data_IF_510810618130
#
_entry.id   IF_510810618130
#
_cell.length_a   1.000
_cell.length_b   1.000
_cell.length_c   1.000
_cell.angle_alpha   90.00
_cell.angle_beta   90.00
_cell.angle_gamma   90.00
#
_symmetry.space_group_name_H-M   'P 1'
#
loop_
_entity.id
_entity.type
_entity.pdbx_description
1 polymer ?
#
# COMPACT_ATOMS: atom_id res chain seq x y z
N UNK A 1 3.13 28.41 3.29
CA UNK A 1 3.91 27.72 2.16
C UNK A 1 4.31 26.75 2.71
N UNK A 2 3.53 25.17 2.90
CA UNK A 2 4.43 24.52 4.04
C UNK A 2 4.79 23.59 2.55
N UNK A 3 6.11 23.06 2.12
CA UNK A 3 6.64 21.96 1.66
C UNK A 3 6.37 20.92 2.19
N UNK A 4 6.32 19.76 1.75
CA UNK A 4 6.46 18.32 2.26
C UNK A 4 7.61 18.21 2.48
N UNK A 5 9.10 19.18 2.25
CA UNK A 5 9.94 19.22 2.39
C UNK A 5 10.00 18.75 4.22
N UNK A 6 9.75 18.11 4.69
CA UNK A 6 10.54 17.63 6.09
C UNK A 6 11.91 18.27 6.09
N UNK A 7 12.34 20.01 6.43
CA UNK A 7 13.67 19.93 6.79
C UNK A 7 14.13 19.03 8.37
N UNK A 8 14.85 18.19 7.74
CA UNK A 8 15.78 17.39 8.47
C UNK A 8 16.72 18.16 8.47
N UNK A 9 16.94 18.95 9.86
CA UNK A 9 18.71 19.27 9.87
C UNK A 9 19.71 18.40 9.72
N UNK A 10 20.76 19.02 9.12
CA UNK A 10 21.85 17.95 8.49
C UNK A 10 22.23 17.04 10.14
N UNK A 11 21.37 16.09 10.44
CA UNK A 11 22.10 15.65 11.86
C UNK A 11 23.96 15.61 11.67
N UNK A 12 24.25 16.17 12.54
CA UNK A 12 26.26 15.63 13.71
C UNK A 12 25.89 14.43 13.00
N UNK A 13 27.56 14.16 11.51
CA UNK A 13 28.03 13.04 11.18
C UNK A 13 27.30 11.84 10.62
N UNK A 14 26.50 11.86 10.20
CA UNK A 14 25.70 10.99 9.45
C UNK A 14 25.64 11.05 7.61
N UNK A 15 26.73 10.40 7.08
CA UNK A 15 26.91 9.88 5.40
C UNK A 15 25.22 9.64 5.22
N UNK A 16 24.88 11.21 4.41
CA UNK A 16 23.37 11.01 3.82
C UNK A 16 24.02 10.62 2.49
N UNK A 17 23.37 9.22 2.41
CA UNK A 17 23.18 7.97 1.30
C UNK A 17 22.13 8.13 1.00
N UNK A 18 22.22 7.87 -0.89
CA UNK A 18 20.58 7.18 -1.68
C UNK A 18 20.65 5.43 -2.31
N UNK A 19 19.62 4.98 -1.49
CA UNK A 19 19.56 4.25 -2.52
C UNK A 19 17.98 3.78 -3.37
N UNK A 20 18.31 3.06 -4.00
CA UNK A 20 17.03 3.09 -4.68
C UNK A 20 16.18 1.66 -4.44
N UNK A 21 14.64 2.01 -4.30
CA UNK A 21 13.78 1.30 -3.75
C UNK A 21 12.99 1.00 -4.75
N UNK A 22 12.45 -0.64 -4.88
CA UNK A 22 11.02 -0.38 -5.84
C UNK A 22 10.17 -0.64 -5.39
N UNK A 23 9.49 0.03 -5.71
CA UNK A 23 7.93 0.25 -5.55
C UNK A 23 6.51 -0.30 -6.64
N UNK A 24 5.28 -0.40 -6.03
CA UNK A 24 4.27 0.07 -7.74
C UNK A 24 3.79 0.32 -7.55
N UNK A 25 3.35 1.22 -9.08
CA UNK A 25 2.82 2.28 -9.35
C UNK A 25 2.03 2.00 -10.02
N UNK A 26 0.56 2.91 -9.44
CA UNK A 26 -0.93 2.42 -10.15
C UNK A 26 -0.86 4.59 -10.48
N UNK A 27 -0.45 4.70 -11.93
CA UNK A 27 -0.73 5.49 -12.70
C UNK A 27 -2.12 5.97 -13.88
N UNK A 28 -2.44 7.05 -13.56
CA UNK A 28 -4.05 7.35 -13.84
C UNK A 28 -4.25 7.14 -15.40
N UNK A 29 -3.03 7.82 -15.39
CA UNK A 29 -3.10 7.49 -17.86
C UNK A 29 -2.28 6.40 -18.05
N UNK A 30 -1.49 5.08 -17.46
CA UNK A 30 -1.02 4.23 -17.31
C UNK A 30 -2.57 2.71 -17.53
N UNK A 31 -2.06 1.94 -18.62
CA UNK A 31 -2.62 1.07 -18.65
C UNK A 31 -3.05 0.08 -17.53
N UNK A 32 -2.21 -0.47 -17.07
CA UNK A 32 -1.64 -1.62 -15.91
C UNK A 32 -0.62 -1.13 -14.92
N UNK A 33 -0.70 -1.56 -13.71
CA UNK A 33 0.07 -0.93 -12.43
C UNK A 33 1.88 -1.43 -12.65
N UNK A 34 2.93 -0.65 -12.94
CA UNK A 34 4.09 -1.29 -13.15
C UNK A 34 5.02 -1.24 -12.02
N UNK A 35 5.97 -2.10 -11.97
CA UNK A 35 7.32 -1.75 -10.68
C UNK A 35 7.54 -0.25 -10.81
N UNK A 36 8.16 0.55 -10.20
CA UNK A 36 8.87 2.05 -10.68
C UNK A 36 9.63 1.85 -9.04
N UNK A 37 11.13 2.66 -9.85
CA UNK A 37 12.07 2.34 -8.88
C UNK A 37 12.20 4.18 -8.59
N UNK A 38 12.59 4.31 -7.42
CA UNK A 38 12.25 5.29 -6.28
C UNK A 38 13.64 5.36 -5.79
N UNK A 39 14.06 6.99 -5.81
CA UNK A 39 15.47 6.99 -4.82
C UNK A 39 14.70 7.46 -3.22
N UNK A 40 15.71 6.82 -2.60
CA UNK A 40 15.24 6.83 -1.07
C UNK A 40 16.47 7.46 -0.24
N UNK A 41 16.42 8.64 -0.03
CA UNK A 41 17.40 9.16 1.08
C UNK A 41 17.37 8.33 2.21
N UNK A 42 18.48 8.09 2.65
CA UNK A 42 18.83 7.21 3.65
C UNK A 42 19.66 7.90 4.93
N UNK A 43 19.62 8.38 5.70
CA UNK A 43 20.16 9.36 6.66
C UNK A 43 20.28 8.54 8.20
N UNK A 44 21.24 7.87 8.90
CA UNK A 44 21.41 6.24 9.49
C UNK A 44 20.35 5.31 9.33
N UNK A 45 19.52 5.39 9.93
CA UNK A 45 18.41 4.47 9.98
C UNK A 45 17.00 4.91 9.22
N UNK A 46 17.14 6.17 9.38
CA UNK A 46 15.81 6.45 8.23
C UNK A 46 16.12 6.41 7.10
N UNK A 47 14.77 5.95 6.57
CA UNK A 47 14.89 6.00 4.77
C UNK A 47 13.75 6.59 4.45
N UNK A 48 13.52 7.58 3.80
CA UNK A 48 12.63 8.87 3.03
C UNK A 48 12.61 9.02 1.63
N UNK A 49 11.29 8.02 1.28
CA UNK A 49 11.07 8.03 -0.56
C UNK A 49 11.18 9.52 -0.91
N UNK A 50 11.76 9.62 -2.26
CA UNK A 50 11.73 10.84 -2.68
C UNK A 50 10.42 10.96 -3.60
N UNK A 51 9.13 10.41 -3.07
CA UNK A 51 7.58 10.53 -3.90
C UNK A 51 7.50 11.24 -4.76
N UNK A 52 7.80 12.49 -4.95
CA UNK A 52 7.19 13.85 -5.24
C UNK A 52 8.06 13.99 -6.68
N UNK A 53 9.43 13.30 -6.78
CA UNK A 53 10.35 13.16 -8.37
C UNK A 53 9.07 12.62 -8.96
N UNK A 54 7.52 11.47 -8.63
CA UNK A 54 6.71 10.65 -9.33
C UNK A 54 5.43 10.66 -9.21
N UNK A 55 5.26 11.66 -8.35
CA UNK A 55 3.44 11.89 -8.37
C UNK A 55 3.82 13.38 -8.53
N UNK A 56 4.45 13.56 -9.93
CA UNK A 56 4.77 15.22 -10.18
C UNK A 56 3.28 15.54 -10.56
N UNK A 57 2.89 17.36 -11.25
CA UNK A 57 1.44 18.00 -11.46
C UNK A 57 1.03 18.77 -9.85
N UNK A 58 1.98 18.97 -8.98
CA UNK A 58 1.62 20.07 -7.85
C UNK A 58 0.81 21.05 -8.23
N UNK A 59 0.40 21.48 -9.75
CA UNK A 59 -0.64 22.47 -9.63
C UNK A 59 -2.26 22.40 -9.39
N UNK A 60 -2.99 20.70 -9.61
CA UNK A 60 -3.74 20.55 -8.95
C UNK A 60 -4.11 20.50 -7.33
N UNK A 61 -3.27 19.54 -7.02
CA UNK A 61 -2.75 19.27 -5.56
C UNK A 61 -1.37 19.54 -5.04
N UNK A 62 -1.01 20.23 -4.01
CA UNK A 62 -0.01 20.76 -4.05
C UNK A 62 0.73 19.90 -2.82
N UNK A 63 0.63 18.69 -2.16
CA UNK A 63 0.57 17.61 -1.55
C UNK A 63 0.59 16.26 -1.79
N UNK A 64 1.35 15.49 -1.56
CA UNK A 64 1.38 14.04 -1.57
C UNK A 64 0.75 13.50 -0.08
N UNK A 65 -0.44 13.16 -0.37
CA UNK A 65 -0.84 12.27 1.03
C UNK A 65 -0.01 10.89 1.05
N UNK A 66 -0.40 10.34 1.90
CA UNK A 66 0.28 9.08 2.73
C UNK A 66 -0.18 8.70 3.45
N UNK A 67 -0.42 6.52 3.66
CA UNK A 67 -1.01 6.40 5.26
C UNK A 67 -0.11 4.98 4.96
N UNK A 68 -0.49 4.36 6.32
CA UNK A 68 0.19 3.17 6.62
C UNK A 68 -0.28 2.10 6.47
N UNK A 69 -0.49 1.02 5.77
CA UNK A 69 -1.34 -0.09 5.44
C UNK A 69 -0.90 -1.33 6.33
N UNK A 70 -1.26 -1.93 6.97
CA UNK A 70 -0.94 -3.58 7.69
C UNK A 70 -1.48 -4.24 7.53
N UNK A 71 -1.41 -5.43 6.56
CA UNK A 71 -1.79 -6.69 6.00
C UNK A 71 -1.23 -7.83 6.77
N UNK A 72 -1.86 -8.54 7.03
CA UNK A 72 -1.93 -10.15 7.65
C UNK A 72 -1.96 -10.81 6.39
N UNK A 73 -0.59 -11.39 6.12
CA UNK A 73 -0.47 -12.31 5.30
C UNK A 73 0.02 -13.18 5.78
N UNK A 74 0.20 -14.99 5.59
CA UNK A 74 0.54 -15.96 5.89
C UNK A 74 1.12 -16.16 7.53
N UNK A 75 -0.04 -15.47 8.49
CA UNK A 75 0.19 -14.87 9.84
C UNK A 75 1.07 -14.42 10.30
N UNK A 76 1.83 -13.41 9.60
CA UNK A 76 2.70 -12.44 9.42
C UNK A 76 1.69 -11.04 8.91
N UNK A 77 1.95 -10.05 10.09
CA UNK A 77 1.53 -8.38 10.04
C UNK A 77 2.77 -7.89 8.92
N UNK A 78 2.91 -7.03 7.52
CA UNK A 78 3.62 -6.48 7.41
C UNK A 78 3.00 -5.27 7.09
N UNK A 79 3.69 -4.07 6.88
CA UNK A 79 3.51 -2.81 6.82
C UNK A 79 3.90 -2.23 5.74
N UNK A 80 2.89 -1.32 5.03
CA UNK A 80 2.86 -0.91 3.69
C UNK A 80 2.79 0.53 3.79
N UNK A 81 3.74 1.41 3.41
CA UNK A 81 3.11 3.22 2.99
C UNK A 81 2.54 3.29 1.40
N UNK A 82 1.49 3.74 1.35
CA UNK A 82 0.72 4.09 0.39
C UNK A 82 0.36 5.61 0.07
N UNK A 83 1.07 6.26 -0.84
CA UNK A 83 1.36 7.39 -1.43
C UNK A 83 0.23 7.62 -2.50
N UNK A 84 -0.38 8.91 -2.82
CA UNK A 84 -1.85 8.72 -3.43
C UNK A 84 -1.88 10.40 -3.50
N UNK A 85 -1.98 10.95 -4.73
CA UNK A 85 -2.53 12.23 -5.10
C UNK A 85 -4.12 11.72 -5.53
N UNK A 86 -5.31 12.03 -4.74
CA UNK A 86 -6.51 11.73 -4.97
C UNK A 86 -7.19 13.43 -4.92
N UNK A 87 -7.72 13.81 -6.16
CA UNK A 87 -8.78 15.09 -6.48
C UNK A 87 -9.55 14.76 -7.56
N UNK A 88 -10.70 15.84 -7.33
CA UNK A 88 -11.88 15.10 -8.40
C UNK A 88 -11.60 15.97 -9.41
N UNK A 89 -10.02 16.82 -9.56
CA UNK A 89 -9.79 17.40 -11.16
C UNK A 89 -8.92 16.31 -11.67
N UNK A 90 -8.55 15.33 -11.07
CA UNK A 90 -7.46 14.29 -11.00
C UNK A 90 -7.78 13.72 -12.16
N UNK A 91 -7.47 12.96 -12.91
CA UNK A 91 -8.18 11.74 -14.09
C UNK A 91 -8.21 10.61 -13.67
N UNK A 92 -9.58 10.07 -13.61
CA UNK A 92 -9.69 8.71 -13.02
C UNK A 92 -8.46 7.49 -13.49
N UNK A 93 -8.08 7.11 -12.79
CA UNK A 93 -7.17 5.78 -12.57
C UNK A 93 -7.44 4.77 -12.76
N UNK A 94 -7.87 4.31 -14.60
CA UNK A 94 -7.92 3.30 -14.95
C UNK A 94 -7.38 2.00 -14.26
N UNK A 95 -5.79 2.14 -13.81
CA UNK A 95 -4.98 0.83 -13.42
C UNK A 95 -5.64 0.81 -11.89
N UNK A 96 -6.04 1.77 -11.18
CA UNK A 96 -6.63 1.43 -10.21
C UNK A 96 -7.96 0.81 -10.15
N UNK A 97 -8.99 1.53 -11.46
CA UNK A 97 -10.32 0.52 -11.24
C UNK A 97 -10.07 -1.24 -12.33
N UNK A 98 -8.97 -1.43 -12.62
CA UNK A 98 -8.84 -2.33 -13.31
C UNK A 98 -8.60 -3.65 -11.85
N UNK A 99 -7.90 -3.07 -10.93
CA UNK A 99 -7.77 -3.60 -9.82
C UNK A 99 -9.09 -4.03 -8.78
N UNK A 100 -9.46 -2.76 -8.27
CA UNK A 100 -10.55 -2.42 -7.22
C UNK A 100 -11.88 -2.17 -8.19
N UNK A 101 -12.79 -3.45 -8.05
CA UNK A 101 -13.69 -3.24 -9.16
C UNK A 101 -15.07 -2.70 -8.93
N UNK A 102 -14.97 -1.84 -7.57
CA UNK A 102 -15.94 -1.21 -6.84
C UNK A 102 -15.89 0.49 -7.39
N UNK A 103 -14.82 0.80 -7.33
CA UNK A 103 -14.67 2.82 -7.11
C UNK A 103 -13.92 3.22 -8.24
N UNK A 104 -14.21 4.51 -8.48
CA UNK A 104 -13.17 5.19 -9.63
C UNK A 104 -12.39 6.16 -8.82
N UNK A 105 -11.17 5.57 -8.38
CA UNK A 105 -10.19 6.22 -7.94
C UNK A 105 -9.51 8.00 -9.03
N UNK A 106 -9.18 8.83 -8.27
CA UNK A 106 -8.80 9.64 -9.20
C UNK A 106 -7.17 10.33 -8.98
N UNK A 107 -6.45 10.35 -10.04
CA UNK A 107 -4.91 10.75 -9.56
C UNK A 107 -4.19 9.45 -9.64
N UNK A 108 -2.77 9.45 -9.03
CA UNK A 108 -2.39 8.52 -9.41
C UNK A 108 -1.96 7.59 -7.53
N UNK A 109 -1.60 6.66 -7.53
CA UNK A 109 -0.66 5.74 -6.30
C UNK A 109 0.35 5.37 -6.30
N UNK A 110 0.98 5.28 -5.25
CA UNK A 110 2.32 3.75 -5.75
C UNK A 110 2.00 3.27 -4.04
N UNK A 111 2.57 2.13 -4.30
CA UNK A 111 2.86 1.41 -2.98
C UNK A 111 3.98 0.99 -2.68
N UNK A 112 4.55 1.31 -1.43
CA UNK A 112 5.91 0.41 -0.77
C UNK A 112 5.75 0.09 0.64
N UNK A 113 6.75 -0.92 0.16
CA UNK A 113 7.03 -1.71 1.55
C UNK A 113 7.36 -1.29 2.59
N UNK A 114 7.32 -1.24 3.62
CA UNK A 114 8.18 -1.15 4.75
C UNK A 114 8.40 -2.57 5.99
N UNK A 115 9.89 -1.64 6.26
CA UNK A 115 10.12 -3.09 7.81
C UNK A 115 9.39 -2.87 8.94
N UNK A 116 9.42 -3.05 10.04
CA UNK A 116 8.97 -2.96 11.20
C UNK A 116 9.36 -1.60 11.79
N UNK A 117 10.34 -0.97 11.68
CA UNK A 117 10.83 0.08 11.80
C UNK A 117 10.11 1.01 11.56
N UNK A 118 9.21 0.66 10.18
CA UNK A 118 8.94 1.78 9.28
C UNK A 118 10.03 2.57 8.30
N UNK A 119 10.71 1.74 8.38
CA UNK A 119 11.95 2.18 7.14
C UNK A 119 11.36 1.70 5.90
N UNK A 120 11.38 2.36 4.78
CA UNK A 120 11.05 1.84 3.24
C UNK A 120 11.83 0.58 3.13
N UNK A 121 11.12 -0.29 2.49
CA UNK A 121 12.02 -1.44 1.63
C UNK A 121 11.45 -2.15 0.78
N UNK A 122 11.95 -2.23 -0.49
CA UNK A 122 11.79 -2.62 -1.86
C UNK A 122 10.79 -3.77 -2.01
N UNK A 123 9.49 -3.67 -3.02
CA UNK A 123 8.71 -4.78 -3.43
C UNK A 123 9.71 -6.20 -3.90
N UNK A 124 9.70 -6.99 -2.94
CA UNK A 124 9.91 -8.46 -3.26
C UNK A 124 9.11 -9.52 -3.94
N UNK A 125 9.57 -10.53 -4.64
CA UNK A 125 8.37 -11.56 -4.85
C UNK A 125 6.89 -11.50 -4.06
N UNK A 126 5.78 -11.75 -5.09
CA UNK A 126 4.68 -11.48 -4.41
C UNK A 126 4.24 -10.70 -3.65
N UNK A 127 5.26 -9.41 -3.56
CA UNK A 127 4.36 -8.10 -2.97
C UNK A 127 3.30 -7.93 -4.04
N UNK A 128 3.79 -7.97 -5.26
CA UNK A 128 2.76 -7.54 -6.46
C UNK A 128 0.99 -7.52 -6.18
N UNK A 129 0.66 -8.79 -5.29
CA UNK A 129 -0.60 -9.36 -5.28
C UNK A 129 -1.11 -8.37 -4.04
N UNK A 130 -0.16 -8.44 -3.21
CA UNK A 130 -0.57 -7.80 -1.85
C UNK A 130 -0.73 -6.02 -1.88
N UNK A 131 -0.23 -5.68 -3.11
CA UNK A 131 -0.50 -4.31 -3.26
C UNK A 131 -0.97 -4.30 -4.38
N UNK A 132 -1.77 -4.68 -4.77
CA UNK A 132 -3.56 -5.07 -5.69
C UNK A 132 -4.49 -5.23 -4.77
N UNK A 133 -4.07 -5.76 -3.85
CA UNK A 133 -5.70 -5.92 -2.22
C UNK A 133 -5.21 -4.42 -1.75
N UNK A 134 -4.34 -4.23 -1.28
CA UNK A 134 -4.26 -2.77 -0.86
C UNK A 134 -4.65 -1.76 -1.23
N UNK A 135 -4.60 -1.66 -2.52
CA UNK A 135 -5.19 -0.75 -3.48
C UNK A 135 -6.86 -0.89 -3.83
N UNK A 136 -7.38 -1.96 -3.81
CA UNK A 136 -8.66 -2.51 -3.84
C UNK A 136 -9.25 -2.26 -2.34
N UNK A 137 -9.00 -2.67 -1.02
CA UNK A 137 -9.33 -2.20 0.02
C UNK A 137 -9.15 -0.51 0.30
N UNK A 138 -8.54 0.19 -0.75
CA UNK A 138 -8.10 2.03 -0.49
C UNK A 138 -8.98 2.51 -1.53
N UNK A 139 -9.38 1.87 -2.45
CA UNK A 139 -10.69 2.21 -3.51
C UNK A 139 -11.72 2.14 -2.56
N UNK A 140 -12.26 1.13 -2.08
CA UNK A 140 -13.48 0.76 -1.51
C UNK A 140 -13.55 1.83 -0.25
N UNK A 141 -12.84 2.23 0.17
CA UNK A 141 -12.78 3.04 1.44
C UNK A 141 -12.72 4.82 1.43
N UNK A 142 -12.61 4.72 -0.39
CA UNK A 142 -12.09 6.10 -0.69
C UNK A 142 -13.52 6.99 -1.68
N UNK A 143 -14.43 5.46 -1.80
CA UNK A 143 -16.31 5.62 -2.24
C UNK A 143 -16.13 7.22 -1.53
N UNK A 144 -16.81 8.12 -2.50
CA UNK A 144 -17.65 9.12 -2.15
C UNK A 144 -19.16 8.93 -1.17
N UNK A 145 -19.70 8.10 -1.77
CA UNK A 145 -20.57 7.28 -0.95
C UNK A 145 -20.05 7.41 0.71
N UNK A 146 -19.05 6.70 0.73
CA UNK A 146 -18.73 6.49 2.09
C UNK A 146 -18.09 7.69 2.54
N UNK A 147 -17.06 8.30 1.81
CA UNK A 147 -16.64 9.97 1.83
C UNK A 147 -18.18 10.86 2.07
N UNK A 148 -18.68 10.93 2.78
CA UNK A 148 -19.51 12.01 3.66
C UNK A 148 -18.60 12.08 4.60
N UNK A 149 -18.20 13.67 3.99
CA UNK A 149 -17.08 14.23 4.74
C UNK A 149 -17.22 14.24 6.46
N UNK A 150 -16.58 13.15 6.85
CA UNK A 150 -16.54 13.12 7.96
C UNK A 150 -14.57 13.66 8.47
N UNK A 151 -15.10 15.36 8.48
CA UNK A 151 -13.77 15.84 9.45
C UNK A 151 -13.18 15.72 10.30
N UNK A 152 -12.41 14.21 10.59
CA UNK A 152 -12.27 13.75 11.70
C UNK A 152 -10.47 14.07 11.87
N UNK A 153 -10.54 15.35 12.60
CA UNK A 153 -9.40 15.64 13.08
C UNK A 153 -8.53 14.60 14.10
N UNK A 154 -8.17 13.48 13.36
CA UNK A 154 -7.27 12.65 14.37
C UNK A 154 -5.98 12.03 13.59
N UNK A 155 -5.38 11.18 14.15
CA UNK A 155 -3.45 10.85 14.20
C UNK A 155 -3.86 10.14 12.76
N UNK A 156 -2.85 9.46 11.82
CA UNK A 156 -3.27 9.56 10.20
C UNK A 156 -3.65 8.20 10.55
N UNK A 157 -4.44 7.43 10.34
CA UNK A 157 -5.66 6.59 10.42
C UNK A 157 -4.57 5.13 9.33
N UNK A 158 -4.10 4.64 10.66
CA UNK A 158 -3.52 2.97 10.69
C UNK A 158 -4.77 2.40 10.22
N UNK A 159 -4.19 1.97 8.70
CA UNK A 159 -5.14 1.32 7.78
C UNK A 159 -4.65 -0.14 7.97
N UNK A 160 -5.29 -0.99 8.74
CA UNK A 160 -5.56 -2.72 9.04
C UNK A 160 -6.23 -2.98 7.80
N UNK A 161 -5.65 -3.60 6.52
CA UNK A 161 -6.30 -4.04 6.15
C UNK A 161 -6.20 -5.68 5.79
N UNK A 162 -6.56 -6.97 6.65
CA UNK A 162 -7.03 -7.90 6.37
C UNK A 162 -7.35 -8.39 5.24
N UNK A 163 -6.15 -8.56 4.39
CA UNK A 163 -6.05 -9.87 3.11
C UNK A 163 -6.20 -11.01 3.46
N UNK A 164 -7.28 -11.48 3.64
CA UNK A 164 -7.56 -13.29 3.32
C UNK A 164 -6.76 -13.61 1.94
N UNK A 165 -5.77 -14.75 2.82
CA UNK A 165 -5.38 -15.01 0.48
C UNK A 165 -6.30 -15.69 0.24
N UNK A 166 -6.93 -14.83 -1.03
CA UNK A 166 -8.19 -15.92 -1.40
C UNK A 166 -7.51 -17.14 -2.10
N UNK A 167 -7.95 -18.40 -1.09
CA UNK A 167 -7.18 -19.84 -1.15
C UNK A 167 -7.74 -19.88 -2.45
N UNK A 168 -7.31 -20.69 -3.09
CA UNK A 168 -7.49 -21.35 -4.59
C UNK A 168 -7.84 -22.62 -4.13
N UNK A 169 -9.22 -23.22 -4.87
CA UNK A 169 -10.03 -23.85 -4.81
C UNK A 169 -9.96 -25.28 -4.51
N UNK A 170 -8.40 -25.72 -4.71
CA UNK A 170 -7.49 -26.53 -4.60
C UNK A 170 -6.64 -26.52 -3.06
N UNK A 171 -6.92 -25.52 -2.49
CA UNK A 171 -6.17 -25.61 -1.49
C UNK A 171 -7.73 -25.31 -0.16
N UNK A 172 -8.82 -25.21 -0.85
CA UNK A 172 -9.98 -25.21 0.48
C UNK A 172 -10.06 -26.60 0.15
N UNK A 173 -9.78 -27.81 -1.02
CA UNK A 173 -10.28 -29.21 -0.97
C UNK A 173 -9.18 -29.90 -0.21
N UNK A 174 -8.01 -29.60 0.22
CA UNK A 174 -7.11 -29.84 1.19
C UNK A 174 -7.57 -29.91 1.97
N UNK A 175 -7.81 -28.63 2.41
CA UNK A 175 -7.82 -28.24 4.15
C UNK A 175 -9.20 -28.96 4.68
N UNK A 176 -10.64 -29.23 3.54
CA UNK A 176 -11.86 -30.08 3.59
C UNK A 176 -11.50 -31.53 4.19
N UNK A 177 -10.36 -32.28 3.28
CA UNK A 177 -9.72 -33.31 3.16
C UNK A 177 -9.33 -33.54 4.94
N UNK A 178 -8.40 -32.87 5.07
CA UNK A 178 -7.68 -33.11 6.72
C UNK A 178 -8.81 -32.92 7.71
N UNK A 179 -9.64 -31.78 7.63
CA UNK A 179 -10.96 -31.70 8.89
C UNK A 179 -12.09 -33.08 8.89
N UNK A 180 -11.51 -33.40 7.62
CA UNK A 180 -12.50 -35.03 7.89
C UNK A 180 -12.05 -36.38 8.08
N UNK A 181 -10.47 -36.08 7.84
CA UNK A 181 -9.56 -37.17 8.62
C UNK A 181 -9.51 -36.98 9.71
N UNK A 182 -9.39 -35.55 10.50
CA UNK A 182 -9.62 -35.53 11.93
C UNK A 182 -10.82 -35.51 12.72
N UNK A 183 -11.71 -36.06 11.81
CA UNK A 183 -12.80 -36.06 12.53
C UNK A 183 -13.28 -37.55 12.46
N UNK A 184 -12.71 -37.98 11.64
CA UNK A 184 -12.74 -39.48 11.40
C UNK A 184 -12.07 -39.74 12.66
N UNK A 185 -10.80 -40.18 13.04
CA UNK A 185 -9.49 -40.70 14.17
C UNK A 185 -10.03 -39.76 15.05
N UNK A 186 -11.18 -38.78 15.28
CA UNK A 186 -11.69 -38.91 16.43
C UNK A 186 -12.77 -39.51 17.37
N UNK A 187 -13.56 -40.14 15.88
CA UNK A 187 -14.84 -41.29 16.45
C UNK A 187 -14.48 -42.92 16.30
N UNK A 188 -13.30 -42.95 16.32
CA UNK A 188 -12.26 -44.14 16.13
C UNK A 188 -12.12 -44.76 17.69
N UNK A 189 -12.30 -43.75 18.15
CA UNK A 189 -11.27 -43.70 19.82
C UNK A 189 -12.44 -43.45 21.39
N UNK A 190 -13.52 -43.60 20.83
CA UNK A 190 -14.54 -43.53 21.68
C UNK A 190 -15.10 -45.18 21.77
#
# INVERSE_FOLDING_TARGET
MVNSRTYIAPGRRMSTTYRQVTSRFYGAEEPKSKPLTLLARCDGDCHYPLIESVLDDMRIQPYVHNSFIRVLHNNQIYTYLVFYRIHRRLPINRTVSLVAHSCSVRGNVVVIRTDRDGRVIGMRHGDAVVFDEIVNGLADRMDPKSFAYRKKCGPPTELMVISTPRRSQRQWRLLRDVRERQRGAARERQ
#
